data_IF_360854293873
#
_entry.id   IF_360854293873
#
_cell.length_a   1.000
_cell.length_b   1.000
_cell.length_c   1.000
_cell.angle_alpha   90.00
_cell.angle_beta   90.00
_cell.angle_gamma   90.00
#
_symmetry.space_group_name_H-M   'P 1'
#
loop_
_entity.id
_entity.type
_entity.pdbx_description
1 polymer ?
#
# COMPACT_ATOMS: atom_id res chain seq x y z
N UNK A 1 22.90 27.89 29.16
CA UNK A 1 22.46 28.13 27.82
C UNK A 1 20.56 28.23 27.94
N UNK A 2 20.64 29.30 27.67
CA UNK A 2 19.14 30.21 27.14
C UNK A 2 18.61 29.29 25.93
N UNK A 3 18.03 28.51 25.45
CA UNK A 3 17.46 28.48 24.01
C UNK A 3 15.63 28.38 24.13
N UNK A 4 15.33 29.65 23.57
CA UNK A 4 14.09 30.20 23.11
C UNK A 4 12.91 30.16 24.24
N UNK A 5 13.13 31.28 25.15
CA UNK A 5 12.18 31.58 26.06
C UNK A 5 10.71 32.33 25.85
N UNK A 6 10.32 32.13 24.68
CA UNK A 6 8.87 32.64 24.05
C UNK A 6 8.56 32.41 23.15
N UNK A 7 9.09 32.65 22.05
CA UNK A 7 8.62 32.68 20.60
C UNK A 7 9.73 31.64 19.59
N UNK A 8 9.45 31.46 18.53
CA UNK A 8 10.35 31.14 17.40
C UNK A 8 10.40 31.82 16.44
N UNK A 9 9.73 33.15 16.14
CA UNK A 9 9.41 34.08 15.44
C UNK A 9 10.67 34.93 15.83
N UNK A 10 11.51 35.31 14.48
CA UNK A 10 12.44 36.29 14.21
C UNK A 10 12.23 37.33 13.81
N UNK A 11 12.52 38.96 14.41
CA UNK A 11 11.95 40.46 13.98
C UNK A 11 12.96 41.47 12.99
N UNK A 12 14.09 40.65 12.49
CA UNK A 12 14.89 41.05 11.72
C UNK A 12 14.89 41.28 10.05
N UNK A 13 14.80 42.17 9.72
CA UNK A 13 14.71 41.98 7.87
C UNK A 13 13.17 43.23 7.91
N UNK A 14 12.99 43.06 6.20
CA UNK A 14 11.27 43.41 5.67
C UNK A 14 10.92 42.11 5.11
N UNK A 15 9.32 42.78 5.75
CA UNK A 15 8.27 41.76 5.26
C UNK A 15 7.89 41.43 3.64
N UNK A 16 8.21 39.96 3.32
CA UNK A 16 7.28 39.52 2.20
C UNK A 16 6.69 38.86 2.16
N UNK A 17 5.66 38.82 1.45
CA UNK A 17 4.68 37.93 1.34
C UNK A 17 5.14 36.88 0.39
N UNK A 18 5.16 35.47 1.06
CA UNK A 18 5.15 34.06 0.42
C UNK A 18 4.15 33.12 -0.02
N UNK A 19 4.04 32.38 -1.26
CA UNK A 19 2.85 31.68 -1.20
C UNK A 19 3.96 30.41 -1.15
N UNK A 20 3.33 29.65 -0.37
CA UNK A 20 3.60 27.99 0.40
C UNK A 20 2.62 26.59 -0.86
N UNK A 21 2.95 25.64 -0.99
CA UNK A 21 2.45 24.53 -1.50
C UNK A 21 1.56 23.71 -0.71
N UNK A 22 1.51 24.42 0.60
CA UNK A 22 0.32 24.15 1.65
C UNK A 22 -1.27 24.19 1.81
N UNK A 23 -2.29 23.38 1.97
CA UNK A 23 -3.60 23.71 1.76
C UNK A 23 -4.22 23.70 3.11
N UNK A 24 -4.75 24.39 3.87
CA UNK A 24 -5.56 24.16 5.18
C UNK A 24 -6.88 23.05 4.78
N UNK A 25 -6.65 22.30 5.97
CA UNK A 25 -7.09 21.20 6.12
C UNK A 25 -8.57 21.60 6.99
N UNK A 26 -10.00 22.62 6.81
CA UNK A 26 -10.97 23.02 7.59
C UNK A 26 -12.10 21.80 8.02
N UNK A 27 -11.66 21.06 8.86
CA UNK A 27 -12.56 20.33 9.22
C UNK A 27 -14.06 21.10 9.51
N UNK A 28 -15.22 20.40 9.60
CA UNK A 28 -16.35 20.78 10.44
C UNK A 28 -16.33 20.59 11.75
N UNK A 29 -16.83 21.77 12.19
CA UNK A 29 -16.86 21.81 13.54
C UNK A 29 -17.21 20.01 14.26
N UNK A 30 -16.59 19.60 15.23
CA UNK A 30 -17.15 18.33 16.01
C UNK A 30 -17.43 17.32 15.10
N UNK A 31 -16.59 17.89 13.57
CA UNK A 31 -16.10 15.89 13.02
C UNK A 31 -15.65 15.47 13.58
N UNK A 32 -15.45 13.73 13.26
CA UNK A 32 -15.17 12.66 14.37
C UNK A 32 -14.66 11.40 13.20
N UNK A 33 -13.67 10.86 13.11
CA UNK A 33 -13.57 9.60 12.46
C UNK A 33 -14.08 8.66 12.97
N UNK A 34 -15.10 7.68 12.85
CA UNK A 34 -15.14 6.41 13.76
C UNK A 34 -14.95 5.05 13.27
N UNK A 35 -13.81 4.84 14.15
CA UNK A 35 -13.44 3.35 14.12
C UNK A 35 -13.61 2.51 14.93
N UNK A 36 -14.09 1.23 13.95
CA UNK A 36 -14.88 0.02 14.21
C UNK A 36 -13.92 -1.49 13.83
N UNK A 37 -14.23 -1.91 15.32
CA UNK A 37 -13.56 -3.95 14.67
C UNK A 37 -14.90 -4.51 13.80
N UNK A 38 -13.74 -5.14 13.45
CA UNK A 38 -15.51 -6.06 12.16
C UNK A 38 -15.09 -7.47 12.56
N UNK A 39 -15.35 -8.50 13.14
CA UNK A 39 -15.28 -9.58 13.42
C UNK A 39 -16.39 -10.43 12.97
N UNK A 40 -15.67 -11.88 12.29
CA UNK A 40 -16.85 -12.64 11.40
C UNK A 40 -16.72 -13.96 12.16
N UNK A 41 -18.36 -14.56 12.28
CA UNK A 41 -18.36 -15.72 12.05
C UNK A 41 -18.85 -16.73 10.86
N UNK A 42 -18.92 -17.34 10.28
CA UNK A 42 -17.62 -18.22 11.03
C UNK A 42 -16.00 -17.38 10.50
N UNK A 43 -15.09 -17.42 11.16
CA UNK A 43 -13.85 -16.88 10.94
C UNK A 43 -13.13 -16.85 9.30
N UNK A 44 -13.33 -15.60 9.07
CA UNK A 44 -12.52 -15.72 7.21
C UNK A 44 -10.62 -15.31 7.25
N UNK A 45 -10.45 -15.93 6.54
CA UNK A 45 -8.76 -15.56 6.61
C UNK A 45 -8.65 -14.43 4.89
N UNK A 46 -9.66 -14.50 4.53
CA UNK A 46 -8.93 -13.88 3.10
C UNK A 46 -9.10 -12.31 3.48
N UNK A 47 -8.81 -11.49 3.50
CA UNK A 47 -9.01 -10.17 3.39
C UNK A 47 -9.69 -9.63 1.89
N UNK A 48 -9.32 -9.91 1.31
CA UNK A 48 -10.44 -9.69 -0.35
C UNK A 48 -11.94 -10.26 -0.09
N UNK A 49 -12.18 -12.01 0.81
CA UNK A 49 -13.06 -12.13 1.12
C UNK A 49 -14.11 -11.26 1.81
N UNK A 50 -13.44 -11.50 3.17
CA UNK A 50 -14.08 -10.04 4.23
C UNK A 50 -14.37 -8.78 3.58
N UNK A 51 -13.72 -8.33 2.70
CA UNK A 51 -14.04 -6.62 2.22
C UNK A 51 -15.42 -7.12 1.19
N UNK A 52 -15.26 -7.82 0.38
CA UNK A 52 -16.39 -8.49 -0.41
C UNK A 52 -17.92 -8.98 0.17
N UNK A 53 -17.65 -9.47 1.79
CA UNK A 53 -18.33 -9.51 2.39
C UNK A 53 -19.41 -8.48 2.96
N UNK A 54 -18.56 -7.65 3.45
CA UNK A 54 -18.84 -6.07 4.02
C UNK A 54 -19.45 -5.37 3.55
N UNK A 55 -19.02 -5.32 2.12
CA UNK A 55 -19.39 -3.86 1.15
C UNK A 55 -20.59 -3.82 0.66
N UNK A 56 -21.58 -4.94 0.81
CA UNK A 56 -22.64 -5.20 0.29
C UNK A 56 -23.71 -4.26 1.18
N UNK A 57 -23.22 -4.15 2.67
CA UNK A 57 -24.27 -3.07 3.42
C UNK A 57 -24.18 -1.82 3.28
N UNK A 58 -24.12 -1.35 2.09
CA UNK A 58 -23.87 -0.14 1.73
C UNK A 58 -24.94 1.01 2.54
N UNK A 59 -26.51 0.58 2.58
CA UNK A 59 -27.31 1.13 3.34
C UNK A 59 -27.13 1.20 4.36
N UNK A 60 -26.13 0.68 5.57
CA UNK A 60 -25.97 1.24 6.74
C UNK A 60 -24.71 1.39 6.66
N UNK A 61 -23.85 0.97 6.52
CA UNK A 61 -22.33 1.61 6.14
C UNK A 61 -21.82 2.54 5.52
N UNK A 62 -22.81 3.21 4.63
CA UNK A 62 -22.78 4.46 3.73
C UNK A 62 -21.51 3.96 3.06
N UNK A 63 -21.74 4.93 1.76
CA UNK A 63 -20.34 4.97 0.70
C UNK A 63 -19.21 5.43 0.77
N UNK A 64 -18.76 6.02 1.98
CA UNK A 64 -17.88 6.64 2.15
C UNK A 64 -16.81 5.81 3.30
N UNK A 65 -16.10 4.78 3.00
CA UNK A 65 -15.74 4.12 4.19
C UNK A 65 -14.01 3.42 3.58
N UNK A 66 -13.46 2.95 4.44
CA UNK A 66 -11.96 2.28 4.65
C UNK A 66 -12.23 0.79 5.10
N UNK A 67 -11.43 0.12 4.74
CA UNK A 67 -11.81 -1.29 5.67
C UNK A 67 -10.13 -1.92 5.38
N UNK A 68 -10.01 -2.54 6.30
CA UNK A 68 -8.04 -3.02 6.26
C UNK A 68 -8.77 -4.56 6.37
N UNK A 69 -9.57 -4.81 6.60
CA UNK A 69 -9.51 -6.39 6.92
C UNK A 69 -9.92 -6.69 7.98
N UNK A 70 -9.86 -5.79 9.09
CA UNK A 70 -9.96 -6.55 10.46
C UNK A 70 -10.58 -4.54 11.13
N UNK A 71 -10.24 -3.83 10.66
CA UNK A 71 -10.70 -2.20 11.44
C UNK A 71 -11.67 -1.49 10.29
N UNK A 72 -12.22 -0.74 10.58
CA UNK A 72 -13.34 -0.09 9.33
C UNK A 72 -13.44 1.38 9.95
N UNK A 73 -13.20 2.14 9.06
CA UNK A 73 -13.07 3.80 9.04
C UNK A 73 -14.39 4.08 8.49
N UNK A 74 -15.16 4.37 9.17
CA UNK A 74 -16.62 5.45 8.76
C UNK A 74 -16.76 7.07 9.16
N UNK A 75 -17.41 7.56 8.17
CA UNK A 75 -17.34 9.36 8.70
C UNK A 75 -18.93 9.62 9.54
N UNK A 76 -19.30 8.31 9.27
CA UNK A 76 -20.37 8.75 10.31
C UNK A 76 -20.61 7.30 11.65
N UNK A 77 -21.50 7.87 12.52
CA UNK A 77 -21.30 7.14 13.18
C UNK A 77 -23.04 6.11 13.36
N UNK A 78 -22.35 4.73 13.31
CA UNK A 78 -23.57 3.95 13.32
C UNK A 78 -24.63 3.85 14.60
N UNK A 79 -25.89 3.88 14.55
CA UNK A 79 -26.99 4.22 15.62
C UNK A 79 -26.64 3.20 17.25
N UNK A 80 -25.64 1.73 16.50
CA UNK A 80 -25.40 1.39 17.51
C UNK A 80 -24.01 1.25 18.01
N UNK A 81 -23.50 1.13 19.44
CA UNK A 81 -22.15 0.87 19.60
C UNK A 81 -21.76 -0.93 18.82
N UNK A 82 -22.73 -2.22 18.50
CA UNK A 82 -22.44 -2.86 18.18
C UNK A 82 -23.80 -2.94 17.19
N UNK A 83 -23.46 -3.57 16.17
CA UNK A 83 -23.90 -3.39 14.56
C UNK A 83 -23.66 -4.78 14.14
N UNK A 84 -25.08 -6.03 13.92
CA UNK A 84 -24.70 -6.87 13.49
C UNK A 84 -25.18 -7.09 11.91
N UNK A 85 -24.85 -7.82 11.06
CA UNK A 85 -24.79 -7.53 9.81
C UNK A 85 -24.93 -9.06 9.16
N UNK A 86 -25.59 -9.49 8.13
CA UNK A 86 -25.45 -10.45 7.38
C UNK A 86 -25.32 -10.42 6.16
N UNK A 87 -24.28 -11.50 5.96
CA UNK A 87 -23.99 -11.77 4.57
C UNK A 87 -24.20 -13.45 4.18
N UNK A 88 -23.51 -13.58 2.84
CA UNK A 88 -24.01 -14.81 2.34
C UNK A 88 -22.61 -15.41 1.40
N UNK A 89 -21.75 -16.00 1.43
CA UNK A 89 -21.09 -16.56 0.85
C UNK A 89 -21.57 -17.21 -0.85
N UNK A 90 -20.61 -17.23 -1.68
CA UNK A 90 -20.70 -17.84 -3.14
C UNK A 90 -21.27 -19.20 -3.38
N UNK A 91 -21.07 -19.84 -1.71
CA UNK A 91 -21.73 -21.28 -1.89
C UNK A 91 -23.58 -21.28 -1.18
N UNK A 92 -23.47 -19.78 -0.55
CA UNK A 92 -25.07 -20.30 0.52
C UNK A 92 -24.65 -20.07 1.64
N UNK A 93 -23.36 -20.11 2.28
CA UNK A 93 -22.52 -19.89 3.58
C UNK A 93 -23.53 -18.63 4.40
N UNK A 94 -24.04 -18.77 5.43
CA UNK A 94 -23.88 -17.37 6.22
C UNK A 94 -23.11 -17.31 7.16
N UNK A 95 -22.84 -16.27 7.03
CA UNK A 95 -21.78 -15.13 7.82
C UNK A 95 -22.28 -13.90 8.59
N UNK A 96 -22.05 -14.14 9.62
CA UNK A 96 -22.71 -13.32 10.93
C UNK A 96 -21.27 -11.83 10.70
N UNK A 97 -21.26 -10.92 10.76
CA UNK A 97 -20.63 -9.72 10.53
C UNK A 97 -20.67 -8.82 11.91
N UNK A 98 -19.76 -8.94 12.82
CA UNK A 98 -20.42 -7.46 13.82
C UNK A 98 -18.83 -6.64 13.67
N UNK A 99 -19.65 -5.68 13.49
CA UNK A 99 -19.52 -4.43 13.57
C UNK A 99 -18.85 -3.66 14.68
N UNK A 100 -18.42 -3.30 15.64
CA UNK A 100 -18.36 -2.92 16.90
C UNK A 100 -17.75 -1.64 17.00
N UNK A 101 -18.06 -0.27 17.63
CA UNK A 101 -17.11 0.90 17.88
C UNK A 101 -16.34 0.72 18.56
N UNK A 102 -15.05 1.29 18.39
CA UNK A 102 -13.75 1.06 18.95
C UNK A 102 -13.42 2.05 19.86
N UNK A 103 -13.23 3.41 18.75
CA UNK A 103 -12.71 4.93 18.87
C UNK A 103 -14.09 5.79 18.40
N UNK A 104 -13.49 6.95 18.90
CA UNK A 104 -14.12 8.07 18.19
C UNK A 104 -12.43 8.93 17.91
N UNK A 105 -12.00 9.74 16.56
CA UNK A 105 -11.09 9.65 16.64
C UNK A 105 -10.94 11.40 15.77
N UNK A 106 -10.82 12.54 16.50
CA UNK A 106 -10.77 13.85 16.58
C UNK A 106 -9.73 13.63 15.32
N UNK A 107 -10.39 15.23 14.51
CA UNK A 107 -8.97 15.10 13.06
C UNK A 107 -7.76 15.43 13.72
N UNK A 108 -7.23 15.79 14.61
CA UNK A 108 -5.88 15.89 14.90
C UNK A 108 -5.60 14.82 15.64
N UNK A 109 -6.32 13.74 15.71
CA UNK A 109 -5.55 12.21 16.17
C UNK A 109 -4.74 11.66 15.40
N UNK A 110 -3.49 11.16 15.67
CA UNK A 110 -2.45 10.44 14.85
C UNK A 110 -3.20 9.68 14.02
N UNK A 111 -3.73 8.94 14.15
CA UNK A 111 -4.63 7.81 13.53
C UNK A 111 -5.20 8.24 12.52
N UNK A 112 -6.18 9.42 12.83
CA UNK A 112 -6.90 10.30 11.78
C UNK A 112 -6.10 10.57 10.28
N UNK A 113 -5.06 11.51 11.03
CA UNK A 113 -3.84 11.66 9.82
C UNK A 113 -3.58 10.91 9.53
N UNK A 114 -3.24 9.75 9.40
CA UNK A 114 -2.31 8.50 8.98
C UNK A 114 -3.61 8.14 7.96
N UNK A 115 -4.98 8.27 8.18
CA UNK A 115 -6.13 7.48 7.36
C UNK A 115 -6.37 8.88 6.52
N UNK A 116 -5.39 10.13 6.61
CA UNK A 116 -6.16 11.18 5.56
C UNK A 116 -4.63 11.00 4.83
N UNK A 117 -3.64 10.85 4.97
CA UNK A 117 -2.79 10.50 4.11
C UNK A 117 -2.99 9.34 3.24
N UNK A 118 -4.04 8.15 3.53
CA UNK A 118 -4.14 6.96 2.73
C UNK A 118 -5.22 8.14 1.73
N UNK A 119 -6.08 8.35 2.20
CA UNK A 119 -7.43 9.04 0.93
C UNK A 119 -6.76 9.55 0.33
N UNK A 120 -6.15 10.77 0.94
CA UNK A 120 -5.46 11.95 -0.36
C UNK A 120 -4.25 11.22 -1.38
N UNK A 121 -4.16 10.04 -1.27
CA UNK A 121 -3.26 9.53 -2.35
C UNK A 121 -4.01 8.95 -3.25
N UNK A 122 -3.60 9.66 -4.72
CA UNK A 122 -4.19 9.60 -5.80
C UNK A 122 -3.35 9.41 -6.64
N UNK A 123 -2.99 7.88 -7.26
CA UNK A 123 -2.35 7.68 -8.58
C UNK A 123 -2.45 8.82 -9.72
N UNK A 124 -1.95 9.70 -10.62
CA UNK A 124 -2.28 9.80 -11.65
C UNK A 124 -2.19 9.04 -13.21
N UNK A 125 -2.25 9.87 -14.00
CA UNK A 125 -2.41 8.37 -15.17
C UNK A 125 -1.01 8.21 -15.98
N UNK A 126 0.01 6.80 -15.62
CA UNK A 126 0.75 6.61 -16.51
C UNK A 126 1.27 6.85 -17.96
N UNK A 127 2.29 7.73 -18.29
CA UNK A 127 2.91 8.20 -18.88
C UNK A 127 3.68 7.35 -19.37
N UNK A 128 4.09 6.84 -20.59
CA UNK A 128 5.30 5.72 -21.38
C UNK A 128 5.68 6.76 -22.37
N UNK A 129 6.93 6.74 -22.02
CA UNK A 129 8.23 7.11 -22.80
C UNK A 129 9.22 5.85 -23.49
N UNK A 130 8.22 5.44 -24.57
CA UNK A 130 8.76 4.21 -25.35
C UNK A 130 10.78 4.62 -25.77
N UNK A 131 11.09 5.41 -26.66
CA UNK A 131 11.86 5.31 -26.86
C UNK A 131 13.50 5.19 -25.61
N UNK A 132 13.12 5.64 -24.39
CA UNK A 132 13.48 5.17 -22.81
C UNK A 132 13.26 3.74 -22.20
N UNK A 133 12.51 3.11 -22.75
CA UNK A 133 11.80 2.17 -22.29
C UNK A 133 11.18 2.31 -20.62
N UNK A 134 10.83 3.74 -20.36
CA UNK A 134 10.41 4.17 -18.84
C UNK A 134 9.12 4.03 -19.40
N UNK A 135 7.93 4.22 -18.00
CA UNK A 135 6.89 4.34 -17.84
C UNK A 135 6.76 5.18 -16.04
N UNK A 136 6.13 6.28 -16.43
CA UNK A 136 6.08 7.21 -15.61
C UNK A 136 4.66 7.46 -14.92
N UNK A 137 5.33 7.43 -13.41
CA UNK A 137 3.43 7.83 -12.95
C UNK A 137 3.32 9.08 -12.38
N UNK A 138 2.84 9.88 -13.16
CA UNK A 138 2.65 11.24 -11.95
C UNK A 138 1.93 11.35 -10.82
N UNK A 139 2.08 12.45 -9.66
CA UNK A 139 1.31 12.11 -8.98
C UNK A 139 2.03 12.81 -8.23
N UNK A 140 1.16 12.97 -6.65
CA UNK A 140 1.95 14.28 -5.70
C UNK A 140 1.99 12.99 -4.10
N UNK A 141 3.45 14.10 -4.31
CA UNK A 141 3.57 13.15 -2.60
C UNK A 141 2.98 14.37 -1.26
N UNK A 142 2.14 13.98 -0.60
CA UNK A 142 1.09 14.24 -0.21
C UNK A 142 1.20 14.04 1.94
N UNK A 143 1.49 14.97 2.04
CA UNK A 143 1.67 14.86 4.19
C UNK A 143 1.07 15.78 4.37
N UNK A 144 -0.26 15.06 5.83
CA UNK A 144 -1.04 16.21 6.24
C UNK A 144 -0.56 15.94 7.58
N UNK A 145 -0.14 16.93 8.91
CA UNK A 145 0.40 16.93 9.91
C UNK A 145 -0.54 18.84 10.75
N UNK A 146 -0.20 18.53 11.85
CA UNK A 146 -0.44 19.34 12.89
C UNK A 146 0.91 20.52 12.79
N UNK A 147 0.57 21.55 12.54
CA UNK A 147 1.62 23.12 12.43
C UNK A 147 0.96 23.68 13.50
N UNK A 148 1.47 24.70 13.92
CA UNK A 148 1.37 25.98 14.87
C UNK A 148 -0.42 26.03 14.95
N UNK A 149 -0.37 26.78 13.89
CA UNK A 149 -1.97 27.33 14.00
C UNK A 149 -3.35 26.29 13.15
N UNK A 150 -2.99 24.61 12.36
CA UNK A 150 -3.98 24.44 11.82
C UNK A 150 -3.20 22.99 11.21
N UNK A 151 -4.08 22.57 10.77
CA UNK A 151 -4.29 21.08 10.12
C UNK A 151 -3.48 21.70 8.83
N UNK A 152 -2.49 20.86 8.00
CA UNK A 152 -2.12 21.45 6.69
C UNK A 152 -1.77 20.20 6.00
N UNK A 153 -2.31 20.31 4.99
CA UNK A 153 -2.09 19.25 4.02
C UNK A 153 -0.60 19.87 3.04
N UNK A 154 0.51 19.22 2.82
CA UNK A 154 1.57 19.47 2.57
C UNK A 154 0.76 18.63 0.76
N UNK A 155 1.61 19.54 -0.73
CA UNK A 155 1.23 18.72 -1.59
C UNK A 155 2.50 19.18 -2.57
N UNK A 156 3.35 17.95 -3.06
CA UNK A 156 4.34 18.32 -4.01
C UNK A 156 4.03 17.30 -5.14
N UNK A 157 4.44 18.39 -6.01
CA UNK A 157 4.27 17.26 -7.06
C UNK A 157 5.72 16.20 -7.31
N UNK A 158 5.06 15.04 -7.46
CA UNK A 158 5.94 13.92 -7.33
C UNK A 158 6.04 12.86 -9.01
N UNK A 159 6.90 12.37 -9.35
CA UNK A 159 6.91 11.28 -10.20
C UNK A 159 7.62 9.89 -9.75
N UNK A 160 6.93 8.73 -9.88
CA UNK A 160 7.33 7.63 -9.83
C UNK A 160 7.87 7.07 -11.32
N UNK A 161 9.18 6.78 -11.42
CA UNK A 161 10.04 6.22 -12.89
C UNK A 161 10.17 4.91 -12.69
N UNK A 162 9.38 4.25 -13.48
CA UNK A 162 9.52 2.36 -13.67
C UNK A 162 10.14 2.19 -15.08
N UNK A 163 10.79 1.27 -14.81
CA UNK A 163 11.45 0.24 -16.15
C UNK A 163 9.95 -0.36 -16.69
N UNK A 164 9.29 0.22 -17.83
CA UNK A 164 8.70 -1.04 -19.07
C UNK A 164 9.60 -2.29 -19.03
N UNK A 165 10.27 -2.65 -19.79
CA UNK A 165 10.96 -3.92 -19.48
C UNK A 165 10.91 -4.62 -18.01
N UNK A 166 10.84 -5.85 -18.22
CA UNK A 166 10.38 -6.95 -17.17
C UNK A 166 11.36 -7.52 -16.52
N UNK A 167 11.47 -8.17 -15.44
CA UNK A 167 12.85 -8.55 -14.90
C UNK A 167 13.34 -9.63 -15.52
N UNK A 168 12.40 -10.53 -16.25
CA UNK A 168 13.01 -11.48 -17.39
C UNK A 168 13.93 -11.34 -18.73
N UNK A 169 12.97 -10.17 -19.25
CA UNK A 169 13.40 -9.63 -20.20
C UNK A 169 14.87 -8.83 -20.16
N UNK A 170 14.98 -7.85 -18.79
CA UNK A 170 16.34 -7.56 -18.46
C UNK A 170 17.27 -8.81 -18.31
N UNK A 171 16.86 -9.85 -17.36
CA UNK A 171 18.10 -10.79 -17.59
C UNK A 171 18.21 -11.64 -19.12
N UNK A 172 17.70 -11.54 -19.47
CA UNK A 172 17.71 -11.83 -21.49
C UNK A 172 18.35 -11.28 -22.07
N UNK A 173 18.40 -9.90 -21.88
CA UNK A 173 19.07 -8.62 -22.29
C UNK A 173 20.69 -8.78 -21.74
N UNK A 174 21.05 -8.92 -20.32
CA UNK A 174 22.20 -9.62 -19.63
C UNK A 174 22.92 -10.72 -20.79
N UNK A 175 22.17 -11.72 -20.38
CA UNK A 175 22.70 -12.90 -21.04
C UNK A 175 22.81 -12.59 -22.64
N UNK A 176 22.30 -11.94 -23.05
CA UNK A 176 23.13 -11.53 -24.93
C UNK A 176 24.31 -10.87 -24.58
N UNK A 177 24.51 -10.37 -23.92
CA UNK A 177 25.82 -9.00 -23.75
C UNK A 177 26.51 -9.94 -22.97
N UNK A 178 26.33 -10.80 -21.85
CA UNK A 178 27.78 -12.01 -21.32
C UNK A 178 28.15 -12.47 -22.20
N UNK A 179 29.40 -12.66 -22.41
CA UNK A 179 30.43 -13.59 -23.48
C UNK A 179 30.44 -14.94 -22.88
N UNK A 180 30.49 -15.26 -21.23
CA UNK A 180 30.43 -16.09 -20.85
C UNK A 180 29.30 -16.60 -19.63
N UNK A 181 28.69 -17.61 -20.32
CA UNK A 181 28.04 -18.31 -19.26
C UNK A 181 27.77 -18.30 -17.72
N UNK A 182 28.93 -18.86 -17.54
CA UNK A 182 29.52 -19.02 -16.17
C UNK A 182 29.66 -17.56 -15.30
N UNK A 183 29.75 -16.41 -15.90
CA UNK A 183 29.34 -15.50 -15.32
C UNK A 183 27.91 -14.64 -15.36
N UNK A 184 26.94 -15.16 -15.86
CA UNK A 184 26.07 -14.84 -16.24
C UNK A 184 25.04 -14.76 -14.81
N UNK A 185 25.04 -15.92 -13.91
CA UNK A 185 24.72 -15.64 -12.32
C UNK A 185 24.89 -14.84 -11.65
N UNK A 186 26.54 -14.65 -11.59
CA UNK A 186 27.21 -13.01 -10.91
C UNK A 186 26.49 -12.01 -11.15
N UNK A 187 26.33 -11.40 -13.06
CA UNK A 187 26.29 -10.70 -13.10
C UNK A 187 24.77 -10.12 -13.12
N UNK A 188 23.78 -11.24 -12.72
CA UNK A 188 21.99 -10.94 -12.68
C UNK A 188 22.24 -10.56 -10.99
N UNK A 189 23.32 -11.17 -10.52
CA UNK A 189 22.59 -10.85 -8.99
C UNK A 189 23.51 -9.29 -8.32
N UNK A 190 24.42 -9.08 -9.20
CA UNK A 190 24.97 -7.39 -8.95
C UNK A 190 24.32 -6.88 -9.60
N UNK A 191 23.32 -6.81 -10.43
CA UNK A 191 22.30 -6.20 -10.95
C UNK A 191 21.24 -5.92 -10.52
N UNK A 192 20.40 -6.97 -10.15
CA UNK A 192 19.18 -7.35 -9.55
C UNK A 192 19.01 -7.46 -7.85
N UNK A 193 20.01 -7.54 -6.86
CA UNK A 193 19.88 -7.89 -6.07
C UNK A 193 20.17 -6.34 -4.88
N UNK A 194 18.87 -6.08 -4.21
CA UNK A 194 18.61 -4.93 -3.68
C UNK A 194 17.87 -4.05 -4.60
N UNK A 195 17.30 -4.30 -5.59
CA UNK A 195 16.63 -3.34 -6.28
C UNK A 195 15.15 -3.82 -5.81
N UNK A 196 14.18 -2.43 -6.14
CA UNK A 196 12.93 -2.76 -5.79
C UNK A 196 12.15 -3.22 -7.02
N UNK A 197 11.43 -4.05 -7.09
CA UNK A 197 10.55 -4.68 -8.62
C UNK A 197 9.13 -4.34 -8.42
N UNK A 198 8.43 -4.08 -8.82
CA UNK A 198 6.53 -4.36 -8.82
C UNK A 198 6.08 -5.22 -9.74
N UNK A 199 4.97 -5.62 -9.07
CA UNK A 199 4.22 -7.08 -9.61
C UNK A 199 2.97 -6.03 -10.03
N UNK A 200 2.92 -6.24 -11.18
CA UNK A 200 1.69 -5.63 -12.09
C UNK A 200 0.22 -6.18 -11.88
N UNK A 201 0.09 -7.41 -11.27
CA UNK A 201 -1.16 -7.76 -11.16
C UNK A 201 -1.71 -7.13 -9.57
N UNK A 202 -0.66 -6.80 -8.93
CA UNK A 202 -1.54 -6.62 -7.14
C UNK A 202 -0.95 -4.65 -6.94
N UNK A 203 0.04 -4.62 -7.90
CA UNK A 203 1.14 -3.15 -7.25
C UNK A 203 1.86 -3.09 -6.32
N UNK A 204 2.28 -4.70 -5.78
CA UNK A 204 3.05 -4.49 -4.04
C UNK A 204 4.61 -4.05 -5.08
N UNK A 205 5.49 -3.93 -4.13
CA UNK A 205 6.53 -3.60 -4.33
C UNK A 205 7.37 -4.47 -3.52
N UNK A 206 8.31 -5.78 -4.26
CA UNK A 206 9.29 -5.95 -3.10
C UNK A 206 10.89 -5.66 -3.35
N UNK A 207 11.23 -5.69 -2.19
CA UNK A 207 13.07 -6.02 -2.61
C UNK A 207 13.53 -7.31 -3.06
N UNK A 208 14.43 -7.14 -3.70
CA UNK A 208 15.09 -8.65 -4.43
C UNK A 208 16.26 -9.05 -3.34
N UNK A 209 16.11 -9.91 -2.77
CA UNK A 209 17.03 -10.40 -1.95
C UNK A 209 18.00 -11.26 -2.33
N UNK A 210 17.42 -12.47 -3.20
CA UNK A 210 18.20 -13.17 -3.91
C UNK A 210 17.53 -13.82 -5.10
N UNK A 211 18.45 -14.61 -5.98
CA UNK A 211 17.87 -15.10 -6.84
C UNK A 211 17.84 -16.57 -7.42
N UNK A 212 16.44 -17.57 -7.36
CA UNK A 212 16.62 -18.84 -7.01
C UNK A 212 16.47 -19.57 -8.01
N UNK A 213 17.65 -19.87 -8.57
CA UNK A 213 18.30 -20.29 -9.55
C UNK A 213 17.62 -21.79 -9.56
N UNK A 214 17.60 -22.66 -8.42
CA UNK A 214 17.10 -23.95 -8.77
C UNK A 214 15.94 -24.04 -8.32
N UNK A 215 15.06 -23.63 -8.86
CA UNK A 215 13.48 -23.07 -8.40
C UNK A 215 13.25 -22.65 -9.77
N UNK A 216 12.09 -22.87 -10.45
CA UNK A 216 11.31 -22.62 -11.47
C UNK A 216 9.64 -22.75 -11.34
N UNK A 217 8.97 -21.84 -12.13
CA UNK A 217 7.20 -21.77 -11.82
C UNK A 217 6.85 -23.24 -11.95
N UNK A 218 7.54 -24.38 -12.04
CA UNK A 218 6.92 -25.58 -11.98
C UNK A 218 6.91 -26.20 -10.33
N UNK A 219 8.23 -25.87 -9.34
CA UNK A 219 8.18 -26.05 -8.33
C UNK A 219 6.81 -25.53 -7.44
N UNK A 220 6.59 -26.43 -6.28
CA UNK A 220 5.32 -26.28 -5.49
C UNK A 220 5.68 -25.72 -4.02
N UNK A 221 4.59 -25.06 -3.58
CA UNK A 221 4.67 -24.53 -2.36
C UNK A 221 3.51 -25.22 -1.35
N UNK A 222 3.37 -25.32 -0.37
CA UNK A 222 2.42 -24.84 0.72
C UNK A 222 1.73 -24.06 0.91
N UNK A 223 0.39 -24.01 0.16
CA UNK A 223 -0.92 -23.00 0.04
C UNK A 223 -1.77 -23.63 1.30
N UNK A 224 -1.60 -23.48 2.82
CA UNK A 224 -2.84 -24.10 3.95
C UNK A 224 -2.23 -25.29 3.44
N UNK A 225 -3.96 -26.18 3.83
CA UNK A 225 -3.32 -27.59 3.77
C UNK A 225 -3.21 -27.90 2.08
N UNK A 226 -3.36 -27.98 0.92
CA UNK A 226 -3.19 -27.96 -0.34
C UNK A 226 -1.40 -27.65 -0.99
N UNK A 227 -0.93 -28.08 -1.87
CA UNK A 227 0.13 -28.34 -2.32
C UNK A 227 -0.16 -27.26 -3.79
N UNK A 228 0.34 -26.66 -4.41
CA UNK A 228 0.23 -25.86 -5.26
C UNK A 228 1.79 -25.23 -6.45
N UNK A 229 2.01 -25.48 -8.00
CA UNK A 229 3.24 -24.72 -8.28
C UNK A 229 2.46 -23.33 -8.49
N UNK A 230 3.91 -22.87 -8.30
CA UNK A 230 3.99 -21.27 -8.44
C UNK A 230 2.77 -20.97 -10.09
N UNK A 231 3.08 -21.17 -10.89
CA UNK A 231 2.60 -20.98 -11.74
C UNK A 231 1.06 -21.22 -11.95
N UNK A 232 0.55 -22.64 -11.52
CA UNK A 232 -0.84 -22.51 -11.24
C UNK A 232 -1.36 -21.65 -9.96
N UNK A 233 -0.52 -20.96 -9.43
CA UNK A 233 -1.03 -20.16 -8.38
C UNK A 233 -1.17 -19.04 -9.09
N UNK A 234 -0.46 -18.62 -9.63
CA UNK A 234 -0.71 -17.11 -10.56
C UNK A 234 -1.61 -17.21 -11.51
N UNK A 235 -1.95 -18.65 -12.43
CA UNK A 235 -2.94 -18.44 -13.12
C UNK A 235 -4.48 -18.16 -12.23
N UNK A 236 -4.55 -19.43 -11.57
CA UNK A 236 -5.71 -19.12 -10.59
C UNK A 236 -6.31 -17.96 -9.78
N UNK A 237 -5.37 -17.17 -9.13
CA UNK A 237 -5.60 -16.40 -8.33
C UNK A 237 -5.30 -14.76 -8.97
N UNK A 238 -4.62 -14.75 -10.40
CA UNK A 238 -4.61 -13.31 -10.83
C UNK A 238 -4.79 -13.50 -12.50
N UNK A 239 -5.52 -14.88 -12.96
CA UNK A 239 -5.75 -15.08 -14.05
C UNK A 239 -4.91 -14.75 -15.26
N UNK A 240 -3.19 -15.09 -14.98
CA UNK A 240 -1.84 -14.82 -15.66
C UNK A 240 -1.67 -15.81 -16.08
N UNK A 241 -1.04 -15.94 -17.26
CA UNK A 241 0.17 -17.41 -17.81
C UNK A 241 1.68 -16.86 -17.79
N UNK A 242 1.85 -17.89 -16.97
CA UNK A 242 3.43 -18.06 -16.95
C UNK A 242 4.04 -18.31 -18.11
N UNK A 243 4.49 -17.62 -19.00
CA UNK A 243 5.43 -18.03 -20.45
C UNK A 243 6.59 -19.00 -20.40
N UNK A 244 7.32 -18.61 -19.71
CA UNK A 244 9.13 -19.37 -19.59
C UNK A 244 8.57 -20.40 -18.35
N UNK A 245 8.72 -21.37 -18.22
CA UNK A 245 8.60 -22.23 -17.62
C UNK A 245 9.73 -22.94 -16.77
N UNK A 246 11.31 -22.09 -17.21
CA UNK A 246 12.28 -22.60 -16.86
C UNK A 246 12.91 -21.11 -16.05
N UNK A 247 12.28 -19.89 -16.37
CA UNK A 247 12.79 -19.37 -15.62
C UNK A 247 12.68 -19.10 -14.00
N UNK A 248 14.03 -18.56 -14.02
CA UNK A 248 14.47 -18.59 -12.43
C UNK A 248 13.18 -17.73 -11.39
N UNK A 249 13.47 -18.12 -10.11
CA UNK A 249 12.60 -17.46 -9.78
C UNK A 249 13.50 -16.45 -8.51
N UNK A 250 12.61 -14.95 -8.16
CA UNK A 250 13.39 -13.85 -6.99
C UNK A 250 12.63 -13.93 -6.15
N UNK A 251 13.59 -14.34 -5.19
CA UNK A 251 13.23 -14.27 -3.57
C UNK A 251 13.24 -13.29 -2.85
N UNK A 252 12.11 -12.60 -2.18
CA UNK A 252 12.43 -11.64 -1.25
C UNK A 252 12.14 -11.90 0.17
N UNK A 253 13.00 -12.13 0.74
CA UNK A 253 12.97 -11.98 2.25
C UNK A 253 12.19 -10.49 2.77
N UNK A 254 10.83 -11.10 3.37
CA UNK A 254 10.01 -10.60 4.01
C UNK A 254 10.74 -9.66 5.01
N UNK A 255 10.98 -8.37 5.04
CA UNK A 255 10.90 -7.56 6.45
C UNK A 255 9.77 -7.60 6.47
N UNK A 256 8.74 -8.09 7.75
CA UNK A 256 7.90 -7.80 8.31
C UNK A 256 7.76 -6.10 7.93
N UNK A 257 6.58 -5.94 7.42
CA UNK A 257 6.00 -4.92 6.99
C UNK A 257 6.57 -3.33 8.05
N UNK A 258 7.48 -2.85 7.57
CA UNK A 258 8.23 -1.71 8.17
C UNK A 258 6.74 -0.80 7.91
N UNK A 259 5.88 -0.45 8.81
CA UNK A 259 5.40 0.37 9.32
C UNK A 259 6.57 1.65 9.78
N UNK A 260 6.37 2.28 9.10
CA UNK A 260 7.53 3.19 9.51
C UNK A 260 6.58 3.56 10.68
N UNK A 261 7.58 3.11 11.67
CA UNK A 261 7.62 3.27 13.25
C UNK A 261 8.78 4.54 13.22
N UNK A 262 8.08 5.40 14.28
CA UNK A 262 9.29 6.07 14.81
C UNK A 262 10.81 6.25 14.43
N UNK A 263 11.62 7.31 13.58
CA UNK A 263 12.86 7.61 14.39
C UNK A 263 13.03 8.30 15.44
N UNK A 264 12.54 7.48 16.83
CA UNK A 264 12.84 7.81 18.05
C UNK A 264 14.38 9.19 17.92
N UNK A 265 14.43 9.97 18.54
CA UNK A 265 15.50 10.69 18.50
C UNK A 265 16.75 10.28 19.30
N UNK A 266 18.16 10.43 18.47
CA UNK A 266 19.01 11.05 19.92
C UNK A 266 19.76 12.65 18.94
#
# INVERSE_FOLDING_TARGET
>A
MGHVKASKSGTSGSTIQLKVNFFSIISRPQWVLYQYRVDYQPPMESHGLRAALLYPHDKVLGSARSFDGAILFLPIKLPNTETLLLSETKHGDKVHITVTLTNELPPTSPVCLQFYNILFRSPGDPLTVPQHRLTIWPGFATTILQYESSIMLCVDVSHKVLRSETVLEFMANLRRQCRDPKLFSDVCAKELIGLVVLTKYNNKTYRVDEIAWDHTPNNTFQRGETEVTFKEYVKRQYALEVTDNNQALLASHAHSRILLSHRSNR
#
